data_IF_447989314112
#
_entry.id   IF_447989314112
#
_cell.length_a   1.000
_cell.length_b   1.000
_cell.length_c   1.000
_cell.angle_alpha   90.00
_cell.angle_beta   90.00
_cell.angle_gamma   90.00
#
_symmetry.space_group_name_H-M   'P 1'
#
loop_
_entity.id
_entity.type
_entity.pdbx_description
1 polymer ?
#
# COMPACT_ATOMS: atom_id res chain seq x y z
N UNK A 1 -17.84 12.18 -12.28
CA UNK A 1 -16.66 12.35 -12.46
C UNK A 1 -15.66 11.83 -11.19
N UNK A 2 -15.84 10.57 -11.18
CA UNK A 2 -14.93 9.73 -10.67
C UNK A 2 -13.58 9.39 -11.21
N UNK A 3 -12.84 9.43 -12.15
CA UNK A 3 -11.86 8.81 -12.81
C UNK A 3 -10.82 9.55 -12.35
N UNK A 4 -10.75 10.50 -11.20
CA UNK A 4 -9.56 11.10 -10.87
C UNK A 4 -8.90 11.23 -9.30
N UNK A 5 -9.79 10.60 -8.28
CA UNK A 5 -8.87 9.69 -6.89
C UNK A 5 -7.93 9.04 -7.22
N UNK A 6 -7.97 7.49 -8.08
CA UNK A 6 -6.95 6.94 -8.28
C UNK A 6 -5.51 7.79 -9.20
N UNK A 7 -5.58 8.17 -10.40
CA UNK A 7 -5.08 8.84 -10.83
C UNK A 7 -4.33 9.82 -10.01
N UNK A 8 -5.53 10.60 -8.76
CA UNK A 8 -4.70 11.58 -7.92
C UNK A 8 -3.89 10.85 -6.72
N UNK A 9 -4.48 9.93 -6.05
CA UNK A 9 -3.34 9.14 -5.37
C UNK A 9 -2.14 9.11 -6.15
N UNK A 10 -2.18 7.55 -7.42
CA UNK A 10 -1.06 7.58 -8.45
C UNK A 10 -0.06 8.70 -8.46
N UNK A 11 -0.68 9.81 -8.90
CA UNK A 11 -0.40 11.38 -9.41
C UNK A 11 0.25 11.95 -8.27
N UNK A 12 0.37 11.84 -6.83
CA UNK A 12 0.49 12.23 -5.61
C UNK A 12 1.58 11.46 -5.77
N UNK A 13 1.59 10.26 -5.45
CA UNK A 13 2.53 9.17 -5.21
C UNK A 13 3.77 9.31 -6.73
N UNK A 14 3.96 9.50 -7.58
CA UNK A 14 4.48 9.68 -8.58
C UNK A 14 4.82 11.36 -8.84
N UNK A 15 4.18 12.02 -8.56
CA UNK A 15 4.87 13.21 -8.07
C UNK A 15 5.45 13.93 -7.13
N UNK A 16 5.00 13.14 -5.75
CA UNK A 16 5.79 13.27 -4.30
C UNK A 16 6.85 12.28 -4.98
N UNK A 17 7.44 11.66 -5.73
CA UNK A 17 8.66 10.12 -5.94
C UNK A 17 9.25 11.08 -6.59
N UNK A 18 8.03 12.68 -7.68
CA UNK A 18 9.14 13.70 -8.59
C UNK A 18 9.36 14.26 -7.72
N UNK A 19 8.81 14.76 -6.92
CA UNK A 19 9.54 16.13 -5.99
C UNK A 19 10.64 15.03 -4.76
N UNK A 20 10.81 14.09 -4.41
CA UNK A 20 11.78 13.77 -3.96
C UNK A 20 13.03 13.14 -4.26
N UNK A 21 12.43 13.13 -6.13
CA UNK A 21 13.68 13.20 -7.32
C UNK A 21 14.86 14.07 -6.96
N UNK A 22 14.77 15.09 -5.91
CA UNK A 22 16.72 15.84 -5.70
C UNK A 22 17.26 14.46 -4.59
N UNK A 23 16.50 13.41 -4.30
CA UNK A 23 17.26 12.59 -3.30
C UNK A 23 17.18 10.92 -3.41
N UNK A 24 17.18 10.43 -4.49
CA UNK A 24 17.45 9.45 -4.90
C UNK A 24 16.74 8.55 -6.51
N UNK A 25 18.02 8.81 -7.00
CA UNK A 25 17.80 7.36 -8.18
C UNK A 25 17.36 7.19 -8.77
N UNK A 26 17.01 7.44 -10.71
CA UNK A 26 16.19 6.93 -11.24
C UNK A 26 16.18 4.77 -11.20
N UNK A 27 16.80 4.81 -10.61
CA UNK A 27 16.69 3.15 -10.70
C UNK A 27 16.04 2.68 -9.20
N UNK A 28 15.31 3.83 -8.56
CA UNK A 28 14.57 3.28 -7.26
C UNK A 28 13.14 2.50 -7.91
N UNK A 29 13.69 0.83 -7.60
CA UNK A 29 12.80 -0.54 -7.63
C UNK A 29 11.32 0.40 -7.00
N UNK A 30 10.78 1.10 -6.60
CA UNK A 30 9.34 1.71 -6.21
C UNK A 30 8.58 2.39 -7.66
N UNK A 31 9.63 3.06 -8.41
CA UNK A 31 9.24 3.38 -9.80
C UNK A 31 8.84 2.58 -10.76
N UNK A 32 9.48 1.25 -10.64
CA UNK A 32 9.48 -0.12 -11.49
C UNK A 32 8.10 -1.03 -10.90
N UNK A 33 8.04 -1.21 -9.73
CA UNK A 33 6.86 -1.71 -9.01
C UNK A 33 5.24 -0.89 -9.60
N UNK A 34 5.50 0.77 -9.34
CA UNK A 34 4.56 1.49 -10.16
C UNK A 34 3.70 1.20 -11.28
N UNK A 35 5.00 1.23 -11.92
CA UNK A 35 4.53 1.32 -13.47
C UNK A 35 4.66 -0.47 -13.93
N UNK A 36 4.50 -1.09 -13.42
CA UNK A 36 4.57 -2.80 -14.28
C UNK A 36 3.48 -3.14 -13.33
N UNK A 37 2.86 -2.82 -12.08
CA UNK A 37 1.55 -3.66 -11.30
C UNK A 37 0.48 -2.86 -10.59
N UNK A 38 0.47 -1.41 -11.31
CA UNK A 38 -0.87 -0.53 -11.01
C UNK A 38 -1.20 0.01 -11.98
N UNK A 39 -0.73 -0.12 -12.92
CA UNK A 39 -1.47 0.20 -14.45
C UNK A 39 -2.60 -0.51 -14.93
N UNK A 40 -2.67 -1.63 -15.17
CA UNK A 40 -3.63 -2.77 -15.87
C UNK A 40 -4.94 -2.70 -14.83
N UNK A 41 -5.03 -2.35 -13.67
CA UNK A 41 -5.78 -2.60 -12.94
C UNK A 41 -7.42 -1.00 -13.26
N UNK A 42 -7.01 -0.49 -13.80
CA UNK A 42 -7.87 0.86 -13.65
C UNK A 42 -8.92 0.81 -14.89
N UNK A 43 -8.93 -0.66 -15.21
CA UNK A 43 -10.26 -0.40 -16.61
C UNK A 43 -11.55 -1.22 -16.25
N UNK A 44 -11.44 -2.26 -15.28
CA UNK A 44 -12.33 -3.13 -14.55
C UNK A 44 -13.77 -2.71 -13.74
N UNK A 45 -12.73 -1.36 -13.10
CA UNK A 45 -13.82 -1.11 -11.75
C UNK A 45 -15.53 -0.26 -12.08
N UNK A 46 -16.14 -0.19 -13.03
CA UNK A 46 -17.06 -0.11 -13.99
C UNK A 46 -18.34 -1.65 -14.02
N UNK A 47 -19.52 -0.87 -13.08
CA UNK A 47 -20.85 -1.70 -12.37
C UNK A 47 -20.64 -2.86 -11.50
N UNK A 48 -21.23 -2.76 -10.55
CA UNK A 48 -22.45 -3.31 -10.38
C UNK A 48 -22.52 -2.36 -8.66
N UNK A 49 -24.25 -1.95 -9.05
CA UNK A 49 -25.16 -1.15 -8.00
C UNK A 49 -25.34 -1.25 -6.58
N UNK A 50 -24.70 0.33 -6.25
CA UNK A 50 -25.37 0.94 -5.26
C UNK A 50 -24.97 0.73 -3.61
N UNK A 51 -23.94 0.61 -3.19
CA UNK A 51 -23.61 1.95 -2.33
C UNK A 51 -21.74 1.97 -2.57
N UNK A 52 -21.55 3.23 -2.52
CA UNK A 52 -20.19 3.81 -2.91
C UNK A 52 -19.02 3.12 -1.70
N UNK A 53 -19.93 2.29 -0.62
CA UNK A 53 -19.08 1.50 0.30
C UNK A 53 -18.28 1.18 0.70
N UNK A 54 -17.65 1.08 1.21
CA UNK A 54 -16.25 0.05 1.66
C UNK A 54 -16.46 -1.28 1.88
N UNK A 55 -16.27 -2.22 1.02
CA UNK A 55 -17.10 -3.84 1.26
C UNK A 55 -15.84 -4.31 2.39
N UNK A 56 -14.54 -3.81 2.76
CA UNK A 56 -13.47 -4.28 3.99
C UNK A 56 -14.02 -4.05 5.43
N UNK A 57 -15.25 -2.83 5.43
CA UNK A 57 -15.38 -1.79 6.63
C UNK A 57 -16.88 -2.39 6.91
N UNK A 58 -17.49 -2.27 8.09
CA UNK A 58 -18.48 -3.09 8.60
C UNK A 58 -19.16 -1.77 8.97
N UNK A 59 -18.51 -0.45 9.15
CA UNK A 59 -19.27 0.73 9.37
C UNK A 59 -20.19 1.45 8.01
N UNK A 60 -20.30 0.41 6.40
CA UNK A 60 -20.73 1.19 5.43
C UNK A 60 -20.07 2.38 5.10
N UNK A 61 -19.14 2.73 5.62
CA UNK A 61 -18.69 3.97 5.24
C UNK A 61 -18.36 3.72 3.68
N UNK A 62 -18.04 5.26 2.76
CA UNK A 62 -17.58 5.75 1.47
C UNK A 62 -16.58 4.90 1.45
N UNK A 63 -15.96 4.35 0.20
CA UNK A 63 -14.41 4.03 -0.25
C UNK A 63 -14.01 4.81 -0.91
N UNK A 64 -13.69 5.72 -0.21
CA UNK A 64 -12.05 6.83 -0.73
C UNK A 64 -10.75 5.76 -0.89
N UNK A 65 -9.60 5.99 -1.76
CA UNK A 65 -8.82 5.51 -1.56
C UNK A 65 -7.49 5.84 0.01
N UNK A 66 -8.19 7.23 0.21
CA UNK A 66 -7.64 7.15 1.88
C UNK A 66 -8.49 6.58 3.30
N UNK A 67 -9.55 6.32 2.78
CA UNK A 67 -10.27 5.09 3.93
C UNK A 67 -9.91 3.53 3.46
N UNK A 68 -9.53 3.36 2.05
CA UNK A 68 -9.35 1.66 1.90
C UNK A 68 -7.73 1.56 2.52
N UNK A 69 -7.08 2.71 2.56
CA UNK A 69 -5.45 2.08 2.56
C UNK A 69 -5.52 3.06 4.34
N UNK A 70 -6.14 3.64 5.18
CA UNK A 70 -5.59 4.32 5.85
C UNK A 70 -6.81 4.34 7.26
N UNK A 71 -8.07 4.05 6.55
CA UNK A 71 -9.38 4.28 7.65
C UNK A 71 -10.26 3.27 8.21
N UNK A 72 -10.00 2.30 6.99
CA UNK A 72 -10.98 0.82 7.10
C UNK A 72 -10.08 0.00 8.37
N UNK A 73 -11.28 -0.82 8.81
CA UNK A 73 -10.68 -1.19 9.92
C UNK A 73 -9.76 -2.21 9.53
N UNK A 74 -10.25 -3.03 8.40
CA UNK A 74 -9.20 -3.79 7.78
C UNK A 74 -7.42 -3.59 7.53
N UNK A 75 -7.90 -2.70 6.98
CA UNK A 75 -6.51 -1.53 6.42
C UNK A 75 -5.92 -1.60 7.83
N UNK A 76 -6.34 -1.00 8.81
CA UNK A 76 -5.35 -0.45 10.29
C UNK A 76 -5.04 -1.84 11.00
N UNK A 77 -5.87 -2.81 10.94
CA UNK A 77 -4.85 -4.04 11.24
C UNK A 77 -3.71 -4.54 10.91
N UNK A 78 -4.15 -4.79 9.36
CA UNK A 78 -2.68 -4.89 8.31
C UNK A 78 -1.49 -3.69 8.96
N UNK A 79 -1.54 -2.46 8.78
CA UNK A 79 -0.69 -1.84 9.37
C UNK A 79 -0.15 -2.45 10.62
N UNK A 80 -1.25 -2.02 11.93
CA UNK A 80 -0.54 -2.46 13.20
C UNK A 80 -0.22 -4.03 12.92
N UNK A 81 0.17 -4.74 12.35
CA UNK A 81 0.56 -6.02 12.34
C UNK A 81 1.95 -6.20 11.62
N UNK A 82 2.83 -5.15 11.25
CA UNK A 82 3.90 -4.75 10.59
C UNK A 82 4.73 -3.74 11.46
N UNK A 83 4.20 -2.91 12.72
CA UNK A 83 4.13 -1.82 13.32
C UNK A 83 4.05 -0.55 13.04
N UNK A 84 3.11 -0.54 11.80
CA UNK A 84 2.67 0.74 11.32
C UNK A 84 1.22 1.35 11.94
N UNK A 85 1.24 2.73 12.51
CA UNK A 85 0.11 3.26 12.97
C UNK A 85 0.27 4.44 12.24
N UNK A 86 -0.93 4.87 11.54
CA UNK A 86 -1.30 6.00 10.77
C UNK A 86 -1.92 6.89 11.56
N UNK A 87 -1.74 8.58 11.85
CA UNK A 87 -2.26 9.33 12.31
C UNK A 87 -3.22 9.92 10.99
N UNK A 88 -4.55 10.45 11.68
CA UNK A 88 -5.23 10.28 10.05
C UNK A 88 -5.63 12.06 10.39
N UNK A 89 -5.20 12.51 11.64
CA UNK A 89 -5.31 14.40 11.66
C UNK A 89 -4.37 14.94 10.57
N UNK A 90 -3.47 14.09 10.09
CA UNK A 90 -2.61 14.52 9.27
C UNK A 90 -2.86 14.71 8.31
N UNK A 91 -2.00 15.33 7.04
CA UNK A 91 -2.45 15.72 5.88
C UNK A 91 -1.63 14.20 5.07
N UNK A 92 -2.35 13.78 3.90
CA UNK A 92 -1.40 12.30 3.63
C UNK A 92 0.00 12.60 3.30
N UNK A 93 0.51 13.55 3.09
CA UNK A 93 1.71 13.85 2.45
C UNK A 93 2.62 13.78 3.88
N UNK A 94 2.56 14.75 4.64
CA UNK A 94 3.14 15.05 5.85
C UNK A 94 3.12 13.53 6.58
N UNK A 95 1.84 12.76 6.43
CA UNK A 95 2.01 11.31 6.89
C UNK A 95 2.63 10.29 6.60
N UNK A 96 2.57 10.60 5.37
CA UNK A 96 3.98 9.71 4.19
C UNK A 96 5.09 10.35 5.07
N UNK A 97 5.63 11.44 5.20
CA UNK A 97 7.19 12.10 5.24
C UNK A 97 7.46 11.80 6.75
N UNK A 98 6.71 12.10 7.39
CA UNK A 98 6.94 11.95 9.40
C UNK A 98 6.77 10.14 9.23
N UNK A 99 6.52 9.08 8.45
CA UNK A 99 6.30 7.78 9.18
C UNK A 99 7.47 6.91 8.47
N UNK A 100 7.77 8.08 7.11
CA UNK A 100 9.56 7.77 7.03
C UNK A 100 10.58 7.80 7.56
N UNK A 101 10.43 9.07 8.21
CA UNK A 101 11.46 9.54 9.16
C UNK A 101 11.33 8.67 10.53
N UNK A 102 10.04 8.24 11.05
CA UNK A 102 10.07 7.49 11.84
C UNK A 102 10.88 5.99 11.73
N UNK A 103 10.57 5.52 10.68
CA UNK A 103 10.81 3.91 10.13
C UNK A 103 12.13 3.68 10.22
N UNK A 104 12.78 4.54 10.27
CA UNK A 104 14.58 4.35 10.85
C UNK A 104 15.22 3.75 9.55
N UNK A 105 14.57 2.78 8.53
CA UNK A 105 15.33 2.37 7.63
C UNK A 105 14.93 2.89 6.31
N UNK A 106 15.74 2.56 5.08
CA UNK A 106 15.74 2.81 4.09
C UNK A 106 14.99 2.58 2.84
N UNK A 107 14.06 1.71 3.10
CA UNK A 107 13.57 0.54 2.13
C UNK A 107 11.74 1.17 2.62
N UNK A 108 11.78 2.01 3.74
CA UNK A 108 10.50 2.01 3.81
C UNK A 108 9.18 2.49 2.56
N UNK A 109 9.64 3.19 1.67
CA UNK A 109 8.91 2.85 0.47
C UNK A 109 8.05 1.97 -0.11
N UNK A 110 8.85 0.56 0.24
CA UNK A 110 8.92 -0.61 -0.51
C UNK A 110 7.94 -1.56 0.31
N UNK A 111 8.01 -1.25 1.41
CA UNK A 111 7.41 -2.06 2.90
C UNK A 111 6.01 -0.99 2.52
N UNK A 112 5.96 0.41 2.09
CA UNK A 112 4.46 0.79 2.23
C UNK A 112 3.75 0.24 0.96
N UNK A 113 4.50 0.30 -0.55
CA UNK A 113 3.91 0.15 -1.48
C UNK A 113 3.12 -1.35 -1.46
N UNK A 114 3.84 -2.26 -0.85
CA UNK A 114 3.86 -3.54 -0.82
C UNK A 114 2.07 -4.05 -0.16
N UNK A 115 2.47 -3.69 1.27
CA UNK A 115 0.98 -3.63 2.14
C UNK A 115 0.02 -2.70 1.66
N UNK A 116 0.24 -1.63 0.68
CA UNK A 116 -0.94 -0.85 0.50
C UNK A 116 -1.27 -1.78 -1.41
N UNK A 117 -0.72 -2.14 -1.83
CA UNK A 117 -1.02 -3.22 -2.50
C UNK A 117 -1.80 -4.39 -2.42
N UNK A 118 -1.48 -5.12 -1.46
CA UNK A 118 -2.02 -6.35 -0.90
C UNK A 118 -3.62 -6.18 -0.05
N UNK A 119 -3.61 -5.03 0.86
CA UNK A 119 -5.18 -4.81 1.22
C UNK A 119 -5.77 -4.29 -0.21
N UNK A 120 -5.12 -3.71 -1.25
CA UNK A 120 -6.37 -3.91 -2.20
C UNK A 120 -6.31 -5.18 -3.17
N UNK A 121 -5.42 -5.97 -2.79
CA UNK A 121 -5.90 -7.48 -3.63
C UNK A 121 -6.54 -8.45 -2.49
N UNK A 122 -6.64 -7.99 -0.95
CA UNK A 122 -7.60 -8.46 -0.48
C UNK A 122 -8.90 -8.20 -0.54
N UNK A 123 -9.24 -6.97 -1.14
CA UNK A 123 -10.45 -5.99 -1.58
C UNK A 123 -11.07 -6.58 -2.86
N UNK A 124 -10.35 -6.97 -3.96
CA UNK A 124 -10.38 -7.40 -5.14
C UNK A 124 -10.82 -8.90 -5.34
N UNK A 125 -9.89 -9.34 -4.25
CA UNK A 125 -10.27 -10.73 -3.79
C UNK A 125 -11.71 -11.43 -3.36
N UNK A 126 -12.52 -10.22 -2.78
CA UNK A 126 -13.40 -10.40 -2.33
C UNK A 126 -14.63 -10.27 -3.14
N UNK A 127 -14.58 -8.94 -3.72
CA UNK A 127 -15.22 -8.53 -5.42
C UNK A 127 -14.98 -9.38 -6.05
N UNK A 128 -14.25 -9.95 -6.99
CA UNK A 128 -14.06 -11.08 -8.03
C UNK A 128 -14.06 -12.36 -7.62
N UNK A 129 -13.70 -12.89 -6.53
CA UNK A 129 -13.23 -14.28 -6.07
C UNK A 129 -14.79 -14.49 -5.43
N UNK A 130 -15.03 -13.57 -4.06
CA UNK A 130 -16.26 -14.07 -3.12
C UNK A 130 -15.06 -14.22 -1.90
N UNK A 131 -13.82 -14.04 -2.02
CA UNK A 131 -12.93 -14.60 -1.19
C UNK A 131 -12.93 -13.27 0.32
N UNK A 132 -13.31 -13.89 1.52
CA UNK A 132 -13.26 -12.84 2.80
C UNK A 132 -11.94 -12.69 3.51
N UNK A 133 -11.46 -11.21 3.26
CA UNK A 133 -10.40 -10.65 3.43
C UNK A 133 -10.00 -11.41 4.87
N UNK A 134 -8.72 -11.72 4.90
CA UNK A 134 -8.23 -12.58 5.89
C UNK A 134 -6.62 -11.56 6.34
N UNK A 135 -6.41 -11.28 7.95
CA UNK A 135 -4.91 -10.67 7.72
C UNK A 135 -4.15 -11.88 8.07
N UNK A 136 -4.53 -13.10 8.25
CA UNK A 136 -3.38 -13.84 8.08
C UNK A 136 -2.94 -14.06 6.66
N UNK A 137 -3.79 -13.94 6.00
CA UNK A 137 -3.34 -14.33 4.30
C UNK A 137 -2.69 -12.84 3.70
N UNK A 138 -3.34 -12.21 4.50
CA UNK A 138 -2.53 -10.49 4.08
C UNK A 138 -1.29 -10.56 4.76
N UNK A 139 -0.90 -11.10 6.06
CA UNK A 139 0.59 -11.22 6.15
C UNK A 139 1.46 -12.00 5.68
N UNK A 140 0.72 -13.47 5.14
CA UNK A 140 1.40 -14.60 4.54
C UNK A 140 1.68 -13.94 2.96
N UNK A 141 0.90 -13.05 1.98
CA UNK A 141 1.32 -12.60 1.15
C UNK A 141 2.22 -11.08 1.33
N UNK A 142 2.00 -10.78 1.95
CA UNK A 142 3.16 -9.36 2.64
C UNK A 142 4.35 -9.94 2.70
N UNK A 143 4.77 -11.13 3.30
CA UNK A 143 6.52 -11.84 3.20
C UNK A 143 6.57 -12.18 2.13
N UNK A 144 5.52 -12.87 1.65
CA UNK A 144 6.32 -13.66 -0.15
C UNK A 144 6.42 -12.39 -1.41
N UNK A 145 5.65 -11.75 -1.23
CA UNK A 145 5.90 -10.54 -2.29
C UNK A 145 7.60 -9.96 -1.48
N UNK A 146 7.44 -9.36 -0.19
CA UNK A 146 8.28 -8.21 -0.10
C UNK A 146 10.03 -9.27 0.01
N UNK A 147 9.23 -10.25 -0.15
CA UNK A 147 10.99 -11.38 0.46
C UNK A 147 11.08 -11.72 -1.52
N UNK A 148 10.10 -11.90 -2.19
CA UNK A 148 9.90 -12.05 -3.65
C UNK A 148 10.92 -10.65 -3.90
N UNK A 149 10.48 -9.48 -3.62
CA UNK A 149 10.70 -7.81 -4.37
C UNK A 149 12.29 -7.68 -3.78
N UNK A 150 12.95 -8.34 -2.12
CA UNK A 150 14.00 -8.26 -1.80
C UNK A 150 14.91 -8.97 -2.98
N UNK A 151 15.24 -9.24 -3.59
CA UNK A 151 15.59 -10.23 -4.42
C UNK A 151 16.83 -9.18 -5.53
N UNK A 152 15.45 -7.71 -5.65
CA UNK A 152 16.04 -6.65 -6.62
C UNK A 152 16.71 -6.01 -6.12
N UNK A 153 16.56 -6.01 -4.52
CA UNK A 153 16.66 -4.96 -3.67
C UNK A 153 19.05 -5.01 -3.80
N UNK A 154 19.76 -3.87 -3.55
CA UNK A 154 21.29 -4.06 -3.28
C UNK A 154 21.49 -4.96 -1.99
N UNK A 155 22.35 -5.71 -2.02
CA UNK A 155 22.79 -6.77 -1.03
C UNK A 155 22.98 -6.09 0.16
N UNK A 156 23.58 -4.51 0.40
CA UNK A 156 23.47 -3.80 1.70
C UNK A 156 21.91 -4.06 2.11
N UNK A 157 20.93 -4.00 1.93
CA UNK A 157 19.86 -3.51 2.12
C UNK A 157 18.89 -4.75 2.31
N UNK A 158 19.43 -6.01 1.90
CA UNK A 158 18.50 -7.09 2.39
C UNK A 158 19.36 -7.86 3.82
N UNK A 159 20.00 -7.36 4.51
CA UNK A 159 19.88 -7.70 5.99
C UNK A 159 19.43 -6.99 7.04
N UNK A 160 19.19 -5.74 6.76
CA UNK A 160 18.35 -4.79 7.32
C UNK A 160 16.89 -5.26 7.37
N UNK A 161 16.59 -5.52 5.99
CA UNK A 161 14.97 -5.80 5.46
C UNK A 161 15.17 -7.16 6.34
N UNK A 162 15.92 -7.78 6.19
CA UNK A 162 15.17 -9.66 6.78
C UNK A 162 15.36 -9.35 8.59
N UNK A 163 16.27 -9.04 9.20
CA UNK A 163 16.16 -8.69 10.14
C UNK A 163 14.83 -7.88 10.95
N UNK A 164 14.23 -6.67 9.95
CA UNK A 164 13.21 -6.03 10.39
C UNK A 164 11.88 -7.07 9.89
N UNK A 165 12.00 -7.90 8.97
CA UNK A 165 10.24 -8.58 8.59
C UNK A 165 10.43 -9.88 9.51
N UNK A 166 11.53 -10.87 9.96
CA UNK A 166 11.83 -12.26 10.89
C UNK A 166 10.64 -12.00 12.08
N UNK A 167 10.34 -10.98 12.95
CA UNK A 167 9.62 -11.21 14.25
C UNK A 167 8.50 -10.21 13.95
N UNK A 168 8.42 -9.80 12.78
CA UNK A 168 6.68 -9.67 12.14
C UNK A 168 6.38 -10.42 11.39
N UNK A 169 6.68 -11.73 10.70
CA UNK A 169 5.94 -12.54 10.51
C UNK A 169 5.98 -13.87 11.04
#
# INVERSE_FOLDING_TARGET
>A
MLIDDWFTCVMIFTTFLNKISILRNRNSFAIQLFNSFFFPLSVYSLNVNSTHSCILCTANKEETCYHLLFGCNFSVRCWQSICITWNPTVNFNNMIILRRQQFQHTFFMEVFMVAAWLIRKQRNGLIFEGKPPSLTSWKKGFEDELMLQAYRFKDSLKPPLFAWLNPLV
#
